data_IF_140427232808
#
_entry.id   IF_140427232808
#
_cell.length_a   1.000
_cell.length_b   1.000
_cell.length_c   1.000
_cell.angle_alpha   90.00
_cell.angle_beta   90.00
_cell.angle_gamma   90.00
#
_symmetry.space_group_name_H-M   'P 1'
#
loop_
_entity.id
_entity.type
_entity.pdbx_description
1 polymer ?
#
# COMPACT_ATOMS: atom_id res chain seq x y z
N UNK A 1 -50.04 65.44 -17.09
CA UNK A 1 -48.70 65.11 -16.82
C UNK A 1 -47.50 64.06 -16.17
N UNK A 2 -46.80 63.37 -17.04
CA UNK A 2 -45.83 62.77 -16.86
C UNK A 2 -44.30 63.14 -16.05
N UNK A 3 -44.63 61.90 -14.66
CA UNK A 3 -42.53 61.98 -14.43
C UNK A 3 -42.89 60.56 -14.68
N UNK A 4 -41.75 59.91 -15.74
CA UNK A 4 -41.20 58.78 -15.44
C UNK A 4 -39.84 59.21 -14.56
N UNK A 5 -39.52 58.12 -13.56
CA UNK A 5 -38.46 58.08 -13.22
C UNK A 5 -37.79 56.96 -13.42
N UNK A 6 -36.13 57.29 -14.17
CA UNK A 6 -35.44 56.33 -14.42
C UNK A 6 -34.44 55.77 -13.51
N UNK A 7 -34.75 54.64 -13.20
CA UNK A 7 -33.44 53.89 -11.85
C UNK A 7 -32.51 53.21 -12.75
N UNK A 8 -31.28 53.82 -12.77
CA UNK A 8 -30.62 53.30 -13.41
C UNK A 8 -30.08 51.85 -12.91
N UNK A 9 -29.71 50.91 -13.45
CA UNK A 9 -29.31 49.25 -13.05
C UNK A 9 -27.41 49.96 -13.51
N UNK A 10 -26.88 49.47 -12.17
CA UNK A 10 -25.51 49.29 -12.53
C UNK A 10 -24.96 47.99 -12.69
N UNK A 11 -24.42 47.37 -13.95
CA UNK A 11 -24.01 46.07 -13.52
C UNK A 11 -22.43 45.66 -13.30
N UNK A 12 -22.15 45.14 -11.69
CA UNK A 12 -21.01 45.56 -11.31
C UNK A 12 -20.18 43.84 -12.04
N UNK A 13 -19.63 44.17 -12.84
CA UNK A 13 -18.77 42.86 -13.19
C UNK A 13 -17.36 42.97 -12.20
N UNK A 14 -18.03 41.38 -11.24
CA UNK A 14 -16.74 41.05 -10.97
C UNK A 14 -15.82 40.38 -11.27
N UNK A 15 -14.83 41.32 -12.11
CA UNK A 15 -13.65 40.57 -12.51
C UNK A 15 -12.54 39.80 -11.52
N UNK A 16 -12.77 38.35 -11.42
CA UNK A 16 -11.78 37.35 -10.87
C UNK A 16 -10.66 37.74 -11.14
N UNK A 17 -9.25 38.34 -10.51
CA UNK A 17 -8.61 38.40 -11.25
C UNK A 17 -8.19 37.18 -10.44
N UNK A 18 -7.25 36.40 -11.36
CA UNK A 18 -6.35 35.03 -11.25
C UNK A 18 -5.03 35.58 -10.59
N UNK A 19 -4.83 35.99 -9.68
CA UNK A 19 -3.41 36.12 -9.18
C UNK A 19 -2.85 34.59 -9.44
N UNK A 20 -1.95 34.22 -10.24
CA UNK A 20 -1.05 33.37 -10.67
C UNK A 20 0.21 33.53 -9.94
N UNK A 21 0.14 32.12 -9.10
CA UNK A 21 1.08 32.12 -7.87
C UNK A 21 2.28 32.74 -8.52
N UNK A 22 2.70 33.38 -7.95
CA UNK A 22 4.13 34.00 -8.08
C UNK A 22 4.99 32.73 -7.81
N UNK A 23 6.31 32.31 -8.77
CA UNK A 23 6.83 30.84 -8.27
C UNK A 23 8.13 31.87 -7.56
N UNK A 24 7.97 31.60 -6.59
CA UNK A 24 9.38 31.60 -5.31
C UNK A 24 10.33 30.42 -6.17
N UNK A 25 11.27 30.59 -6.17
CA UNK A 25 12.60 29.62 -6.11
C UNK A 25 12.74 28.43 -5.15
N UNK A 26 11.32 27.75 -5.40
CA UNK A 26 11.59 26.07 -5.01
C UNK A 26 12.75 25.53 -4.65
N UNK A 27 13.68 25.42 -3.45
CA UNK A 27 14.48 24.74 -2.64
C UNK A 27 14.21 23.44 -2.12
N UNK A 28 12.73 22.83 -2.03
CA UNK A 28 12.90 21.62 -2.00
C UNK A 28 13.16 20.12 -2.94
N UNK A 29 12.92 19.27 -2.26
CA UNK A 29 12.99 17.72 -3.14
C UNK A 29 12.00 17.63 -4.02
N UNK A 30 11.41 17.25 -5.24
CA UNK A 30 10.33 16.78 -5.33
C UNK A 30 9.45 15.85 -4.92
N UNK A 31 8.00 15.84 -5.21
CA UNK A 31 7.01 14.71 -4.40
C UNK A 31 7.54 13.53 -4.14
N UNK A 32 7.32 12.59 -2.92
CA UNK A 32 6.36 12.69 -1.82
C UNK A 32 7.24 13.67 -0.56
N UNK A 33 8.46 14.22 -1.16
CA UNK A 33 8.87 15.22 0.04
C UNK A 33 8.51 16.51 0.06
N UNK A 34 8.02 17.10 1.94
CA UNK A 34 7.39 18.58 2.03
C UNK A 34 9.18 19.38 1.69
N UNK A 35 8.79 20.33 1.38
CA UNK A 35 9.70 21.34 1.49
C UNK A 35 10.75 21.12 3.03
N UNK A 36 11.90 21.23 2.91
CA UNK A 36 12.93 20.96 4.31
C UNK A 36 12.60 19.93 4.91
N UNK A 37 12.12 18.68 4.17
CA UNK A 37 12.71 17.37 4.20
C UNK A 37 13.80 17.08 4.66
N UNK A 38 14.67 16.34 5.92
CA UNK A 38 16.07 16.28 5.66
C UNK A 38 15.75 14.71 5.27
N UNK A 39 16.40 14.16 4.56
CA UNK A 39 16.45 12.82 3.79
C UNK A 39 18.04 12.30 4.76
N UNK A 40 17.46 11.43 5.65
CA UNK A 40 18.47 10.24 5.98
C UNK A 40 18.14 9.55 5.29
N UNK A 41 18.23 9.65 3.80
CA UNK A 41 18.73 8.47 3.26
C UNK A 41 20.08 8.53 3.21
N UNK A 42 20.23 6.87 3.84
CA UNK A 42 21.68 6.33 3.48
C UNK A 42 21.82 7.00 1.76
N UNK A 43 22.31 7.99 1.00
CA UNK A 43 22.69 8.00 -0.36
C UNK A 43 23.84 6.54 -0.11
N UNK A 44 23.58 5.40 0.24
CA UNK A 44 25.02 4.45 0.43
C UNK A 44 25.19 4.06 -1.04
N UNK A 45 25.61 5.12 -1.98
CA UNK A 45 26.43 4.84 -3.00
C UNK A 45 28.25 3.98 -1.87
N UNK A 46 27.90 2.65 -1.98
CA UNK A 46 28.40 2.06 -1.61
C UNK A 46 29.13 1.56 -2.68
N UNK A 47 30.75 1.13 -2.83
CA UNK A 47 31.23 1.20 -4.06
C UNK A 47 30.56 -0.08 -4.88
N UNK A 48 29.84 -0.23 -5.95
CA UNK A 48 29.63 -1.30 -6.77
C UNK A 48 28.48 -1.35 -7.74
N UNK A 49 27.69 -0.16 -7.50
CA UNK A 49 26.26 0.47 -8.33
C UNK A 49 26.79 1.50 -9.03
N UNK A 50 26.70 1.15 -10.25
CA UNK A 50 26.19 2.69 -11.06
C UNK A 50 25.01 2.24 -11.44
N UNK A 51 23.95 3.15 -10.66
CA UNK A 51 22.59 3.26 -11.10
C UNK A 51 21.42 2.87 -9.89
N UNK A 52 20.04 2.52 -10.31
CA UNK A 52 19.49 2.01 -9.47
C UNK A 52 19.57 0.57 -9.15
N UNK A 53 19.19 0.57 -8.43
CA UNK A 53 19.02 -0.98 -7.74
C UNK A 53 18.09 -2.44 -8.79
N UNK A 54 18.42 -3.39 -9.33
CA UNK A 54 17.86 -3.89 -10.48
C UNK A 54 16.95 -4.61 -9.64
N UNK A 55 15.38 -4.72 -10.18
CA UNK A 55 14.23 -5.89 -9.85
C UNK A 55 14.44 -7.16 -9.70
N UNK A 56 14.40 -8.23 -8.65
CA UNK A 56 14.12 -9.38 -9.48
C UNK A 56 15.41 -10.04 -9.32
N UNK A 57 16.65 -9.12 -8.86
CA UNK A 57 17.54 -9.94 -8.82
C UNK A 57 18.50 -9.98 -7.92
N UNK A 58 18.42 -11.47 -7.58
CA UNK A 58 19.11 -11.57 -6.31
C UNK A 58 20.80 -11.27 -6.23
N UNK A 59 21.25 -10.55 -5.32
CA UNK A 59 22.72 -10.21 -5.09
C UNK A 59 23.17 -9.99 -3.58
N UNK A 60 23.93 -10.94 -2.99
CA UNK A 60 24.73 -11.14 -1.60
C UNK A 60 25.11 -9.54 -1.32
N UNK A 61 25.54 -8.61 -2.10
CA UNK A 61 25.77 -7.39 -1.50
C UNK A 61 25.06 -6.67 -1.01
N UNK A 62 23.76 -6.83 -1.86
CA UNK A 62 22.78 -5.92 -1.62
C UNK A 62 21.36 -6.73 -1.31
N UNK A 63 20.84 -7.53 -2.06
CA UNK A 63 19.19 -8.40 -1.08
C UNK A 63 19.76 -9.77 -1.81
N UNK A 64 19.96 -10.90 -1.16
CA UNK A 64 19.57 -11.77 -1.45
C UNK A 64 18.77 -12.55 -1.19
N UNK A 65 17.59 -11.98 -0.06
CA UNK A 65 16.35 -12.53 0.41
C UNK A 65 16.74 -13.53 1.21
N UNK A 66 17.61 -13.49 1.94
CA UNK A 66 18.29 -14.06 3.33
C UNK A 66 18.88 -13.57 4.62
N UNK A 67 19.89 -12.96 3.90
CA UNK A 67 20.66 -12.24 4.56
C UNK A 67 20.36 -10.16 5.54
N UNK A 68 20.63 -10.32 6.57
CA UNK A 68 20.21 -8.54 7.20
C UNK A 68 18.47 -8.47 6.82
N UNK A 69 17.82 -9.64 7.36
CA UNK A 69 16.14 -9.12 7.15
C UNK A 69 15.81 -8.67 8.82
N UNK A 70 16.71 -8.48 9.66
CA UNK A 70 16.30 -7.90 10.34
C UNK A 70 16.21 -6.22 10.66
N UNK A 71 17.39 -6.01 9.56
CA UNK A 71 16.86 -4.21 9.28
C UNK A 71 15.29 -4.00 8.82
N UNK A 72 14.36 -5.06 8.03
CA UNK A 72 12.73 -4.94 8.32
C UNK A 72 12.16 -5.26 9.00
N UNK A 73 12.45 -6.81 10.28
CA UNK A 73 11.55 -7.26 10.92
C UNK A 73 12.96 -7.69 11.86
N UNK A 74 13.11 -7.46 13.29
CA UNK A 74 13.65 -7.85 14.34
C UNK A 74 12.79 -9.18 15.05
N UNK A 75 11.68 -9.93 14.32
CA UNK A 75 11.23 -11.29 14.37
C UNK A 75 10.72 -11.39 15.51
N UNK A 76 10.46 -9.69 15.97
CA UNK A 76 9.50 -9.72 17.16
C UNK A 76 8.03 -10.32 17.21
N UNK A 77 7.65 -11.02 18.02
CA UNK A 77 6.43 -11.70 18.12
C UNK A 77 5.19 -10.67 17.74
N UNK A 78 6.00 -9.44 18.56
CA UNK A 78 4.13 -8.14 18.42
C UNK A 78 4.05 -8.18 17.25
N UNK A 79 4.61 -8.38 15.92
CA UNK A 79 4.21 -8.20 14.56
C UNK A 79 3.32 -9.61 14.08
N UNK A 80 3.00 -10.95 14.90
CA UNK A 80 1.80 -11.55 14.67
C UNK A 80 1.42 -12.27 15.44
N UNK A 81 1.48 -12.11 16.56
CA UNK A 81 0.91 -12.82 17.71
C UNK A 81 0.04 -11.35 18.30
N UNK A 82 -0.99 -11.44 19.18
CA UNK A 82 -1.70 -11.11 19.66
C UNK A 82 -1.42 -10.98 21.66
N UNK A 83 -0.88 -9.71 22.04
CA UNK A 83 -0.48 -9.71 23.24
C UNK A 83 -1.39 -8.35 24.59
N UNK A 84 -2.52 -8.05 23.13
CA UNK A 84 -3.10 -6.79 24.35
C UNK A 84 -4.36 -7.80 24.81
N UNK A 85 -4.27 -7.37 25.99
CA UNK A 85 -5.55 -7.71 27.43
C UNK A 85 -6.95 -7.60 26.76
N UNK A 86 -7.14 -5.81 25.88
CA UNK A 86 -8.59 -6.22 25.58
C UNK A 86 -8.79 -6.20 24.28
N UNK A 87 -9.46 -7.63 24.29
CA UNK A 87 -9.54 -8.22 22.59
C UNK A 87 -11.02 -7.39 22.35
N UNK A 88 -11.82 -6.96 23.16
CA UNK A 88 -13.12 -6.04 22.62
C UNK A 88 -13.10 -4.57 21.91
N UNK A 89 -11.91 -4.16 21.81
CA UNK A 89 -11.60 -2.93 20.90
C UNK A 89 -10.96 -3.18 19.70
N UNK A 90 -10.90 -4.52 19.51
CA UNK A 90 -10.76 -5.27 17.92
C UNK A 90 -12.18 -5.90 17.52
N UNK A 91 -13.08 -6.26 18.36
CA UNK A 91 -14.03 -6.69 17.65
C UNK A 91 -15.10 -6.14 16.71
N UNK A 92 -15.35 -6.64 15.59
CA UNK A 92 -16.16 -6.35 14.64
C UNK A 92 -17.47 -5.61 14.92
N UNK A 93 -17.13 -3.34 14.65
CA UNK A 93 -18.24 -3.17 15.00
C UNK A 93 -19.11 -2.64 13.45
N UNK A 94 -20.08 -3.21 13.69
CA UNK A 94 -21.47 -3.11 12.28
C UNK A 94 -21.51 -1.57 12.27
N UNK A 95 -21.29 -0.07 13.08
CA UNK A 95 -21.66 1.29 12.44
C UNK A 95 -20.47 1.42 12.36
N UNK A 96 -19.09 0.86 12.43
CA UNK A 96 -17.78 1.92 11.93
C UNK A 96 -17.88 1.29 10.40
N UNK A 97 -18.26 2.52 9.69
CA UNK A 97 -18.25 2.19 8.11
C UNK A 97 -16.79 2.34 7.32
N UNK A 98 -16.67 0.62 6.68
CA UNK A 98 -15.01 1.26 5.62
C UNK A 98 -14.80 2.78 4.90
N UNK A 99 -13.45 2.46 5.04
CA UNK A 99 -12.84 3.94 4.59
C UNK A 99 -11.87 3.12 3.35
N UNK A 100 -12.45 3.63 2.10
CA UNK A 100 -11.70 3.81 0.80
C UNK A 100 -10.38 5.12 0.89
N UNK A 101 -9.52 4.81 0.82
CA UNK A 101 -7.96 5.80 0.58
C UNK A 101 -7.85 5.59 -0.32
N UNK A 102 -7.33 6.70 -1.18
CA UNK A 102 -6.21 6.94 -2.38
C UNK A 102 -5.36 7.72 -2.06
N UNK A 103 -4.17 7.69 -2.74
CA UNK A 103 -2.98 8.38 -3.10
C UNK A 103 -3.00 8.94 -4.40
N UNK A 104 -2.60 10.14 -4.39
CA UNK A 104 -2.17 10.92 -6.30
C UNK A 104 -0.76 10.51 -6.08
N UNK A 105 -0.76 9.58 -6.94
CA UNK A 105 0.37 9.30 -7.26
C UNK A 105 0.71 9.75 -8.97
N UNK A 106 2.00 10.46 -8.78
CA UNK A 106 1.98 10.88 -10.23
C UNK A 106 2.17 9.79 -11.35
N UNK A 107 2.04 10.37 -12.45
CA UNK A 107 2.09 9.20 -13.33
C UNK A 107 3.80 8.75 -13.42
N UNK A 108 4.60 9.56 -13.58
CA UNK A 108 6.48 9.04 -13.42
C UNK A 108 6.76 9.32 -12.56
N UNK A 109 6.07 8.89 -11.14
CA UNK A 109 6.49 8.14 -10.53
C UNK A 109 7.53 6.98 -10.25
N UNK A 110 8.48 6.97 -10.34
CA UNK A 110 9.22 5.26 -9.91
C UNK A 110 9.93 4.94 -8.52
N UNK A 111 9.55 4.30 -8.08
CA UNK A 111 9.83 3.96 -6.46
C UNK A 111 11.46 3.57 -6.76
N UNK A 112 11.91 3.48 -5.61
CA UNK A 112 13.13 3.49 -5.60
C UNK A 112 13.48 1.94 -4.75
N UNK A 113 14.44 0.97 -5.30
CA UNK A 113 15.01 -0.60 -4.16
C UNK A 113 15.79 0.04 -3.80
N UNK A 114 15.96 -0.44 -2.36
CA UNK A 114 16.81 -0.32 -1.64
C UNK A 114 17.53 -1.76 -0.90
N UNK A 115 18.92 -1.62 -0.63
CA UNK A 115 19.22 -3.08 -0.60
C UNK A 115 19.46 -2.92 0.79
N UNK A 116 19.95 -4.37 1.59
CA UNK A 116 19.27 -4.73 2.76
C UNK A 116 20.30 -3.96 3.80
N UNK A 117 21.03 -3.29 3.51
CA UNK A 117 22.26 -2.19 4.25
C UNK A 117 21.14 -1.06 4.96
N UNK A 118 20.17 -1.08 3.69
CA UNK A 118 19.43 0.64 3.79
C UNK A 118 18.29 0.62 4.89
N UNK A 119 17.71 1.18 5.88
CA UNK A 119 16.97 1.14 6.60
C UNK A 119 15.55 2.17 5.89
N UNK A 120 14.46 1.73 5.69
CA UNK A 120 13.24 1.93 4.59
C UNK A 120 12.08 2.61 5.88
N UNK A 121 11.86 4.01 5.76
CA UNK A 121 10.81 4.80 6.67
C UNK A 121 9.34 5.09 5.89
N UNK A 122 8.65 4.38 6.22
CA UNK A 122 7.22 5.14 5.49
C UNK A 122 6.42 5.95 6.99
N UNK A 123 5.68 7.19 5.88
CA UNK A 123 4.86 7.93 6.32
C UNK A 123 3.91 7.61 7.21
N UNK A 124 2.88 6.64 6.37
CA UNK A 124 1.49 6.26 6.71
C UNK A 124 2.11 4.83 7.48
N UNK A 125 1.21 4.66 8.37
CA UNK A 125 1.43 3.51 9.00
C UNK A 125 0.87 2.55 8.23
N UNK A 126 -0.08 2.21 6.68
CA UNK A 126 -0.25 1.20 5.86
C UNK A 126 -0.21 2.01 4.49
N UNK A 127 1.41 1.92 4.33
CA UNK A 127 1.71 2.74 3.09
C UNK A 127 0.87 2.20 2.00
N UNK A 128 0.50 2.42 0.85
CA UNK A 128 0.12 2.23 -0.70
C UNK A 128 1.07 2.40 -1.74
N UNK A 129 2.03 3.08 -1.65
CA UNK A 129 3.19 3.05 -2.42
C UNK A 129 4.78 3.62 -1.78
N UNK A 130 5.61 3.53 -2.16
CA UNK A 130 6.69 4.05 -2.04
C UNK A 130 8.12 3.30 -2.63
N UNK A 131 9.52 3.54 -1.81
CA UNK A 131 10.64 2.75 -1.77
C UNK A 131 10.64 1.22 -0.97
N UNK A 132 11.00 0.04 -1.48
CA UNK A 132 10.72 -0.68 -1.53
C UNK A 132 11.93 -2.16 -1.64
N UNK A 133 12.21 -3.12 -1.21
CA UNK A 133 13.37 -4.28 -1.43
C UNK A 133 12.61 -4.50 -2.82
N UNK A 134 14.44 -4.80 -3.55
CA UNK A 134 14.24 -5.12 -4.98
C UNK A 134 13.60 -6.55 -5.21
N UNK A 135 13.70 -7.47 -4.13
CA UNK A 135 12.82 -8.75 -4.10
C UNK A 135 11.56 -8.83 -4.00
N UNK A 136 10.46 -9.12 -4.65
CA UNK A 136 9.01 -9.20 -4.22
C UNK A 136 9.35 -10.91 -3.37
N UNK A 137 8.03 -10.71 -2.40
CA UNK A 137 7.84 -12.08 -1.56
C UNK A 137 6.99 -12.82 -2.71
N UNK A 138 7.34 -14.21 -2.61
CA UNK A 138 6.37 -15.42 -3.39
C UNK A 138 4.94 -14.76 -2.64
N UNK A 139 3.54 -14.89 -3.44
CA UNK A 139 2.50 -14.66 -3.65
C UNK A 139 2.05 -16.18 -2.69
N UNK A 140 1.07 -15.71 -1.46
CA UNK A 140 0.48 -16.50 -0.48
C UNK A 140 0.51 -16.13 1.00
N UNK A 141 0.34 -16.78 1.75
CA UNK A 141 0.11 -16.31 3.28
C UNK A 141 1.18 -16.65 4.12
N UNK A 142 1.97 -15.23 5.18
CA UNK A 142 2.85 -15.22 5.55
C UNK A 142 3.03 -15.06 7.20
N UNK A 143 3.40 -15.64 7.94
CA UNK A 143 3.53 -15.30 9.59
C UNK A 143 4.02 -14.21 9.75
N UNK A 144 4.75 -13.58 9.23
CA UNK A 144 4.90 -11.79 9.19
C UNK A 144 5.89 -11.72 8.13
N UNK A 145 5.24 -10.06 7.58
CA UNK A 145 5.80 -10.20 5.84
C UNK A 145 5.60 -8.36 6.29
N UNK A 146 7.17 -7.93 6.12
CA UNK A 146 7.04 -6.59 6.58
C UNK A 146 6.91 -5.42 5.24
N UNK A 147 6.85 -3.91 5.50
CA UNK A 147 6.14 -3.01 4.60
C UNK A 147 7.28 -3.00 3.16
N UNK A 148 8.59 -3.45 3.31
CA UNK A 148 9.28 -3.33 2.61
C UNK A 148 9.33 -4.06 1.79
N UNK A 149 8.76 -5.50 2.04
CA UNK A 149 8.36 -6.72 0.62
C UNK A 149 7.45 -6.58 0.35
N UNK A 150 5.88 -6.50 0.58
CA UNK A 150 5.05 -6.18 0.22
C UNK A 150 4.21 -5.33 -0.53
N UNK A 151 4.59 -4.28 -0.52
CA UNK A 151 4.85 -2.70 -1.34
C UNK A 151 5.55 -2.98 -2.88
N UNK A 152 6.42 -3.65 -3.42
CA UNK A 152 6.84 -4.07 -4.50
C UNK A 152 5.92 -5.38 -4.75
N UNK A 153 5.28 -6.29 -4.69
CA UNK A 153 4.03 -6.80 -4.63
C UNK A 153 2.69 -5.97 -5.23
N UNK A 154 2.81 -4.90 -4.54
CA UNK A 154 2.00 -3.74 -5.28
C UNK A 154 2.15 -2.96 -6.34
N UNK A 155 3.79 -2.72 -6.42
CA UNK A 155 3.73 -2.12 -7.60
C UNK A 155 3.53 -3.24 -8.86
N UNK A 156 3.49 -4.54 -8.74
CA UNK A 156 2.90 -5.81 -9.72
C UNK A 156 1.85 -5.78 -9.49
N UNK A 157 1.12 -4.93 -9.25
CA UNK A 157 -0.48 -5.05 -9.47
C UNK A 157 -1.13 -6.13 -7.69
N UNK A 158 -0.59 -6.93 -7.22
CA UNK A 158 -1.12 -7.40 -5.97
C UNK A 158 -1.95 -7.28 -5.39
N UNK A 159 -2.69 -8.12 -4.38
CA UNK A 159 -3.70 -7.54 -3.23
C UNK A 159 -2.81 -8.13 -1.76
N UNK A 160 -2.87 -6.96 -1.05
CA UNK A 160 -2.03 -7.34 0.12
C UNK A 160 -3.58 -7.22 1.47
N UNK A 161 -3.55 -8.32 1.80
CA UNK A 161 -4.62 -8.53 2.79
C UNK A 161 -3.63 -8.36 3.97
N UNK A 162 -4.19 -7.15 5.32
CA UNK A 162 -3.32 -7.20 6.15
C UNK A 162 -5.01 -7.27 7.31
N UNK A 163 -4.50 -7.62 8.43
CA UNK A 163 -4.97 -7.87 9.73
C UNK A 163 -4.40 -7.74 11.04
N UNK A 164 -5.03 -6.75 11.79
CA UNK A 164 -4.51 -6.74 13.10
C UNK A 164 -4.04 -8.67 14.04
N UNK A 165 -2.85 -8.46 14.27
CA UNK A 165 -3.03 -10.27 15.61
C UNK A 165 -4.11 -10.34 15.81
N UNK A 166 -4.75 -9.39 16.54
CA UNK A 166 -5.81 -9.37 17.95
C UNK A 166 -7.44 -9.36 17.27
N UNK A 167 -7.62 -9.04 15.90
CA UNK A 167 -8.52 -9.38 15.17
C UNK A 167 -9.71 -10.22 15.12
N UNK A 168 -10.72 -10.18 15.25
CA UNK A 168 -11.91 -11.91 15.47
C UNK A 168 -11.43 -12.50 14.09
N UNK A 169 -10.90 -13.87 14.27
CA UNK A 169 -10.44 -14.65 13.87
C UNK A 169 -11.65 -15.50 12.95
N UNK A 170 -13.22 -15.01 13.10
CA UNK A 170 -13.86 -15.04 12.12
C UNK A 170 -13.86 -14.46 10.77
N UNK A 171 -13.87 -13.27 11.07
CA UNK A 171 -13.59 -12.05 9.92
C UNK A 171 -11.98 -12.29 9.67
N UNK A 172 -11.39 -12.34 10.33
CA UNK A 172 -10.19 -12.72 9.14
C UNK A 172 -10.25 -13.93 8.32
N UNK A 173 -10.70 -15.05 8.89
CA UNK A 173 -10.80 -16.12 7.77
C UNK A 173 -11.66 -15.40 7.01
N UNK A 174 -12.99 -15.01 7.30
CA UNK A 174 -14.23 -14.69 5.96
C UNK A 174 -12.96 -13.67 4.50
N UNK A 175 -12.43 -12.18 5.35
CA UNK A 175 -11.26 -12.19 4.70
C UNK A 175 -10.24 -12.49 3.45
N UNK A 176 -9.84 -13.53 4.58
CA UNK A 176 -9.03 -14.82 3.43
C UNK A 176 -9.59 -15.32 2.44
N UNK A 177 -10.66 -15.96 2.73
CA UNK A 177 -11.21 -16.55 1.64
C UNK A 177 -11.73 -16.11 0.62
N UNK A 178 -12.69 -14.30 0.93
CA UNK A 178 -12.39 -13.71 0.02
C UNK A 178 -11.36 -13.36 -1.23
N UNK A 179 -10.18 -13.14 -0.50
CA UNK A 179 -9.13 -12.86 -1.44
C UNK A 179 -8.11 -14.05 -1.91
N UNK A 180 -8.00 -15.39 -1.60
CA UNK A 180 -7.62 -16.34 -1.83
C UNK A 180 -8.60 -17.00 -3.49
N UNK A 181 -9.79 -16.79 -3.11
CA UNK A 181 -10.41 -17.25 -4.34
C UNK A 181 -11.07 -16.26 -5.47
N UNK A 182 -10.35 -14.54 -5.36
CA UNK A 182 -10.47 -14.00 -6.16
C UNK A 182 -8.99 -13.76 -6.94
N UNK A 183 -8.36 -13.77 -6.46
CA UNK A 183 -6.76 -13.80 -7.53
C UNK A 183 -5.79 -14.48 -6.93
N UNK A 184 -4.73 -15.13 -7.89
CA UNK A 184 -3.35 -15.88 -7.45
C UNK A 184 -2.64 -14.63 -6.93
N UNK A 185 -2.45 -13.42 -7.62
CA UNK A 185 -1.69 -12.28 -7.14
C UNK A 185 -2.31 -11.80 -5.42
N UNK A 186 -2.04 -12.48 -4.31
CA UNK A 186 -2.15 -12.06 -2.98
C UNK A 186 -0.97 -12.29 -2.28
N UNK A 187 -1.19 -11.44 -0.81
CA UNK A 187 -0.61 -11.36 0.02
C UNK A 187 -1.39 -11.43 1.01
N UNK A 188 -0.70 -12.28 2.17
CA UNK A 188 -1.87 -12.37 3.04
C UNK A 188 -1.17 -12.09 4.39
N UNK A 189 -0.53 -11.29 5.53
CA UNK A 189 0.03 -11.17 6.75
C UNK A 189 -0.65 -10.22 7.20
N UNK A 190 -0.55 -10.53 8.74
CA UNK A 190 -0.86 -9.73 10.17
C UNK A 190 0.15 -8.70 10.02
N UNK A 191 -0.43 -7.38 10.45
CA UNK A 191 0.08 -6.11 10.84
C UNK A 191 -0.64 -5.53 11.89
N UNK A 192 0.12 -5.00 12.96
CA UNK A 192 0.05 -4.46 14.02
C UNK A 192 -0.21 -3.07 14.17
N UNK A 193 0.02 -2.48 13.26
CA UNK A 193 0.32 -0.87 13.50
C UNK A 193 -1.67 -0.63 12.60
N UNK A 194 -1.88 -1.67 12.53
CA UNK A 194 -3.75 -1.26 12.27
C UNK A 194 -4.77 -0.98 13.50
N UNK A 195 -5.04 0.25 13.29
CA UNK A 195 -5.72 0.45 14.31
C UNK A 195 -7.12 -0.59 14.91
N UNK A 196 -7.34 -0.49 16.15
CA UNK A 196 -8.55 -1.27 16.65
C UNK A 196 -9.83 -0.94 15.97
N UNK A 197 -10.32 0.08 15.60
CA UNK A 197 -11.86 0.71 14.66
C UNK A 197 -11.56 -0.20 13.30
N UNK A 198 -10.20 -0.33 13.25
CA UNK A 198 -10.33 -0.78 11.49
C UNK A 198 -9.34 -2.23 11.65
N UNK A 199 -9.56 -3.45 12.16
CA UNK A 199 -7.86 -4.03 12.11
C UNK A 199 -7.71 -4.79 10.93
N UNK A 200 -8.63 -4.72 9.76
CA UNK A 200 -8.46 -5.09 8.27
C UNK A 200 -8.31 -4.19 7.22
N UNK A 201 -7.31 -4.55 6.49
CA UNK A 201 -7.15 -3.71 5.35
C UNK A 201 -6.97 -4.48 4.03
N UNK A 202 -7.22 -4.38 2.84
CA UNK A 202 -7.01 -4.66 1.75
C UNK A 202 -6.33 -3.26 0.76
N UNK A 203 -4.82 -3.59 0.77
CA UNK A 203 -3.80 -2.67 0.08
C UNK A 203 -3.87 -2.82 -1.14
N UNK A 204 -3.83 -1.44 -2.44
CA UNK A 204 -3.17 -1.89 -3.80
C UNK A 204 -2.03 -1.02 -3.74
N UNK A 205 -1.24 -0.65 -5.29
CA UNK A 205 -0.74 0.91 -5.58
C UNK A 205 -1.39 1.65 -5.68
N UNK A 206 -1.25 2.80 -4.75
CA UNK A 206 -1.76 3.89 -4.27
C UNK A 206 -3.19 3.95 -3.26
N UNK A 207 -3.89 2.56 -3.24
CA UNK A 207 -5.19 2.79 -2.40
C UNK A 207 -5.37 1.57 -1.21
N UNK A 208 -5.99 1.68 -0.21
CA UNK A 208 -6.59 1.12 0.35
C UNK A 208 -8.01 0.59 1.26
N UNK A 209 -8.24 -0.29 1.41
CA UNK A 209 -9.48 -0.27 2.06
C UNK A 209 -9.44 -0.69 3.42
N UNK A 210 -9.52 0.10 4.47
CA UNK A 210 -9.71 -0.27 5.41
C UNK A 210 -11.77 -0.70 6.15
N UNK A 211 -11.79 -1.69 7.04
CA UNK A 211 -12.59 -2.37 7.48
C UNK A 211 -12.69 -2.59 8.91
N UNK A 212 -14.06 -2.28 10.05
CA UNK A 212 -14.11 -3.03 11.11
C UNK A 212 -14.45 -4.52 11.07
N UNK A 213 -15.73 -4.33 10.30
CA UNK A 213 -16.07 -6.17 9.67
C UNK A 213 -15.98 -5.70 8.24
N UNK A 214 -15.55 -7.37 8.22
CA UNK A 214 -15.57 -7.74 6.72
C UNK A 214 -17.06 -7.33 5.98
N UNK A 215 -17.45 -6.65 4.96
CA UNK A 215 -18.31 -6.60 3.89
C UNK A 215 -17.86 -7.22 2.41
N UNK A 216 -18.46 -8.85 2.37
CA UNK A 216 -17.59 -9.77 1.08
C UNK A 216 -18.11 -8.29 0.23
N UNK A 217 -19.27 -7.99 -0.63
CA UNK A 217 -19.76 -6.89 -1.37
C UNK A 217 -18.18 -6.37 -1.62
N UNK A 218 -18.25 -5.25 -0.79
CA UNK A 218 -17.17 -4.14 -0.40
C UNK A 218 -15.98 -4.78 -0.98
N UNK A 219 -15.39 -5.86 -0.53
CA UNK A 219 -14.12 -6.17 -0.46
C UNK A 219 -13.78 -7.35 -1.74
N UNK A 220 -14.91 -7.78 -2.18
CA UNK A 220 -14.63 -7.94 -3.54
C UNK A 220 -14.79 -6.73 -5.14
N UNK A 221 -15.85 -6.36 -4.51
CA UNK A 221 -15.89 -5.10 -5.54
C UNK A 221 -14.08 -3.78 -5.16
N UNK A 222 -13.91 -3.84 -4.17
CA UNK A 222 -12.36 -3.05 -4.22
C UNK A 222 -11.17 -4.29 -5.27
N UNK A 223 -11.59 -5.72 -4.83
CA UNK A 223 -10.22 -6.44 -5.56
C UNK A 223 -10.56 -6.23 -6.89
N UNK A 224 -11.87 -6.09 -7.38
CA UNK A 224 -12.49 -6.31 -8.94
C UNK A 224 -11.64 -5.34 -9.31
N UNK A 225 -11.75 -3.66 -8.66
CA UNK A 225 -11.56 -2.75 -8.90
C UNK A 225 -10.19 -1.69 -9.33
N UNK A 226 -9.56 -2.54 -8.33
CA UNK A 226 -8.36 -1.90 -7.82
C UNK A 226 -6.96 -2.88 -8.07
N UNK A 227 -7.08 -4.46 -8.10
CA UNK A 227 -6.24 -5.42 -8.54
C UNK A 227 -5.38 -5.10 -9.90
N UNK A 228 -4.36 -5.29 -10.28
CA UNK A 228 -3.68 -5.34 -11.28
C UNK A 228 -3.01 -3.74 -11.58
N UNK A 229 -3.59 -3.01 -10.90
CA UNK A 229 -3.56 -1.21 -11.41
C UNK A 229 -1.58 -1.57 -11.55
N UNK A 230 -1.43 -1.63 -10.51
CA UNK A 230 0.40 -1.49 -10.44
C UNK A 230 1.15 -0.67 -11.47
N UNK A 231 2.24 -0.42 -11.74
CA UNK A 231 2.49 0.38 -12.44
C UNK A 231 3.63 -0.96 -13.39
N UNK A 232 3.81 -1.42 -12.92
CA UNK A 232 5.02 -2.79 -13.46
C UNK A 232 3.76 -3.78 -13.81
N UNK A 233 3.98 -4.67 -15.14
CA UNK A 233 3.16 -5.52 -15.40
C UNK A 233 4.05 -7.31 -15.72
N UNK A 234 4.54 -7.23 -14.57
CA UNK A 234 5.21 -8.36 -13.84
C UNK A 234 3.92 -9.26 -13.17
N UNK A 235 3.75 -10.72 -13.81
CA UNK A 235 3.12 -11.68 -13.16
C UNK A 235 3.95 -12.59 -12.47
N UNK A 236 5.49 -12.68 -12.77
CA UNK A 236 6.02 -13.82 -12.05
C UNK A 236 5.81 -13.99 -10.25
N UNK A 237 5.89 -15.00 -9.84
CA UNK A 237 6.15 -15.06 -8.62
C UNK A 237 7.32 -14.80 -7.91
N UNK A 238 7.51 -14.30 -6.70
CA UNK A 238 8.41 -13.88 -6.02
C UNK A 238 9.51 -14.70 -5.61
N UNK A 239 10.81 -14.08 -5.28
CA UNK A 239 12.09 -15.19 -5.19
C UNK A 239 12.23 -14.82 -3.41
N UNK A 240 11.61 -14.19 -2.74
CA UNK A 240 11.55 -14.08 -1.21
C UNK A 240 10.64 -15.13 -0.60
N UNK A 241 10.78 -16.16 0.70
CA UNK A 241 9.88 -16.88 1.07
C UNK A 241 9.78 -16.83 2.38
N UNK A 242 10.90 -16.53 3.12
CA UNK A 242 11.14 -15.92 4.31
C UNK A 242 9.85 -15.93 5.31
N UNK A 243 9.45 -17.07 6.10
CA UNK A 243 8.24 -16.73 7.15
C UNK A 243 6.87 -16.79 5.98
N UNK A 244 6.79 -17.53 4.98
CA UNK A 244 6.07 -18.15 4.16
C UNK A 244 5.45 -19.31 4.48
N UNK A 245 3.96 -19.46 4.71
CA UNK A 245 3.71 -20.35 5.25
C UNK A 245 2.54 -21.39 4.62
N UNK A 246 1.68 -20.37 3.48
CA UNK A 246 1.33 -21.02 2.20
C UNK A 246 1.60 -20.40 0.99
N UNK A 247 1.94 -21.16 0.22
CA UNK A 247 1.70 -20.35 -1.54
C UNK A 247 0.16 -20.07 -1.88
N UNK A 248 0.29 -18.94 -2.57
CA UNK A 248 -1.16 -18.70 -3.51
C UNK A 248 -1.38 -19.69 -4.49
N UNK A 249 -2.77 -20.17 -4.73
CA UNK A 249 -3.04 -20.91 -5.78
C UNK A 249 -3.28 -19.90 -6.93
N UNK A 250 -2.56 -21.02 -8.45
CA UNK A 250 -3.24 -19.91 -9.62
C UNK A 250 -4.75 -20.22 -9.65
N UNK A 251 -5.68 -18.95 -9.72
CA UNK A 251 -7.26 -19.35 -10.01
C UNK A 251 -7.62 -19.84 -11.48
N UNK A 252 -6.71 -18.75 -12.36
CA UNK A 252 -7.33 -19.10 -13.81
C UNK A 252 -5.92 -19.31 -14.50
N UNK A 253 -5.19 -18.35 -14.42
CA UNK A 253 -4.08 -17.80 -15.28
C UNK A 253 -2.75 -17.48 -14.54
N UNK A 254 -1.56 -17.93 -14.91
CA UNK A 254 0.01 -16.57 -13.90
C UNK A 254 -0.68 -15.02 -14.11
N UNK A 255 -1.35 -14.64 -14.97
CA UNK A 255 -1.60 -13.37 -14.98
C UNK A 255 -2.63 -13.01 -14.48
N UNK A 256 -3.61 -13.58 -13.98
CA UNK A 256 -5.38 -13.41 -13.44
C UNK A 256 -6.06 -12.60 -14.05
N UNK A 257 -5.97 -12.96 -15.22
CA UNK A 257 -7.14 -12.91 -16.60
C UNK A 257 -8.18 -12.47 -16.04
N UNK A 258 -8.69 -13.75 -15.08
CA UNK A 258 -10.37 -13.53 -14.24
C UNK A 258 -10.15 -13.08 -13.32
N UNK A 259 -10.50 -11.75 -12.42
CA UNK A 259 -10.69 -11.62 -11.11
C UNK A 259 -12.05 -11.79 -10.33
N UNK A 260 -11.88 -12.81 -9.39
CA UNK A 260 -12.86 -13.67 -8.90
C UNK A 260 -13.98 -14.34 -9.63
N UNK A 261 -13.54 -15.03 -10.31
CA UNK A 261 -14.07 -16.20 -10.64
C UNK A 261 -15.04 -16.94 -10.03
N UNK A 262 -16.02 -17.01 -10.80
CA UNK A 262 -17.31 -18.38 -10.48
C UNK A 262 -16.60 -19.45 -10.21
N UNK A 263 -16.28 -19.92 -9.18
CA UNK A 263 -15.96 -20.96 -8.32
C UNK A 263 -16.97 -22.27 -8.08
#
# INVERSE_FOLDING_TARGET
MKLIILSSFWLVLYSFWFTGCKGGKWYGKWFPYPPGAEVTSPVDKKPGYKGRVPMGIKNSNCDDGKTNLTVDWDKSADSYLCFYENLKDYMPDLYVQPILQCDHIPRGYMPEHYCMHTSIVYRDDVPTFGGHRPLWPRYGEYQYLPPQRWLHSLEHGAIVMLYHPCADPQEINKLKGIVTNCLYRHIITPYNKLQSQRPFALVTWGCKLMMSKVDHKIAKEFIMTSALQGPEKVSTDGQFDYALLRHAKILTDENDSTICPEI
#
